data_IF_860854539531
#
_entry.id   IF_860854539531
#
_cell.length_a   1.000
_cell.length_b   1.000
_cell.length_c   1.000
_cell.angle_alpha   90.00
_cell.angle_beta   90.00
_cell.angle_gamma   90.00
#
_symmetry.space_group_name_H-M   'P 1'
#
loop_
_entity.id
_entity.type
_entity.pdbx_description
1 polymer ?
#
# COMPACT_ATOMS: atom_id res chain seq x y z
N UNK A 1 16.44 -18.32 18.06
CA UNK A 1 15.50 -16.68 18.61
C UNK A 1 15.32 -16.33 16.73
N UNK A 2 14.68 -16.50 16.24
CA UNK A 2 14.51 -15.84 14.53
C UNK A 2 14.44 -14.76 14.92
N UNK A 3 14.99 -13.95 13.72
CA UNK A 3 14.98 -12.14 14.45
C UNK A 3 13.17 -12.66 13.62
N UNK A 4 12.08 -11.57 14.02
CA UNK A 4 10.70 -11.46 13.48
C UNK A 4 10.99 -10.66 12.53
N UNK A 5 10.67 -11.10 11.32
CA UNK A 5 11.54 -10.33 10.16
C UNK A 5 10.62 -9.14 10.13
N UNK A 6 11.32 -8.34 9.74
CA UNK A 6 11.37 -7.08 10.36
C UNK A 6 10.19 -6.49 8.51
N UNK A 7 9.24 -5.71 8.96
CA UNK A 7 8.42 -5.21 7.40
C UNK A 7 9.21 -4.49 6.63
N UNK A 8 10.21 -4.89 5.91
CA UNK A 8 11.14 -4.23 4.94
C UNK A 8 10.36 -3.97 4.22
N UNK A 9 10.61 -2.04 3.56
CA UNK A 9 10.07 -1.68 2.12
C UNK A 9 10.50 -3.01 1.27
N UNK A 10 9.82 -2.79 0.07
CA UNK A 10 10.27 -3.55 -1.32
C UNK A 10 10.48 -5.22 -1.28
N UNK A 11 9.74 -5.88 -0.01
CA UNK A 11 9.60 -6.77 -0.07
C UNK A 11 8.99 -7.70 -0.40
N UNK A 12 8.77 -9.01 -1.17
CA UNK A 12 7.89 -9.86 -1.87
C UNK A 12 6.10 -9.53 -0.41
N UNK A 13 5.29 -9.06 -1.16
CA UNK A 13 4.29 -9.03 -0.35
C UNK A 13 3.95 -10.70 -0.13
N UNK A 14 4.14 -11.38 -0.36
CA UNK A 14 3.62 -12.95 -0.05
C UNK A 14 4.11 -13.28 1.08
N UNK A 15 5.72 -12.43 1.83
CA UNK A 15 6.37 -12.63 2.85
C UNK A 15 5.67 -11.81 4.15
N UNK A 16 4.08 -10.87 3.38
CA UNK A 16 3.66 -10.03 4.49
C UNK A 16 2.77 -10.92 5.36
N UNK A 17 3.22 -11.97 5.74
CA UNK A 17 2.00 -12.87 6.70
C UNK A 17 1.32 -12.39 7.38
N UNK A 18 -0.27 -12.39 7.23
CA UNK A 18 -1.45 -12.15 7.62
C UNK A 18 -2.25 -10.69 7.11
N UNK A 19 -1.33 -10.80 6.29
CA UNK A 19 -2.39 -9.16 5.62
C UNK A 19 -3.21 -9.29 5.58
N UNK A 20 -4.03 -8.63 5.85
CA UNK A 20 -5.69 -8.50 5.13
C UNK A 20 -5.25 -7.50 3.93
N UNK A 21 -5.44 -8.03 2.58
CA UNK A 21 -5.40 -6.87 1.42
C UNK A 21 -6.67 -6.33 1.11
N UNK A 22 -6.59 -4.85 1.20
CA UNK A 22 -7.87 -4.17 0.42
C UNK A 22 -8.10 -3.26 -0.42
N UNK A 23 -9.01 -3.38 -1.41
CA UNK A 23 -8.62 -2.30 -2.77
C UNK A 23 -9.63 -1.61 -2.01
N UNK A 24 -8.92 -0.24 -3.21
CA UNK A 24 -10.08 0.51 -3.28
C UNK A 24 -11.09 0.10 -4.19
N UNK A 25 -12.63 1.05 -3.21
CA UNK A 25 -14.09 0.55 -4.23
C UNK A 25 -13.81 1.53 -5.69
N UNK A 26 -12.68 2.53 -5.94
CA UNK A 26 -12.69 3.78 -7.37
C UNK A 26 -11.78 2.57 -8.14
N UNK A 27 -11.66 1.22 -7.92
CA UNK A 27 -10.87 0.47 -8.71
C UNK A 27 -12.20 -0.74 -9.68
N UNK A 28 -12.08 -0.35 -10.75
CA UNK A 28 -12.25 -1.57 -11.96
C UNK A 28 -12.17 -2.30 -11.90
N UNK A 29 -12.74 -3.58 -12.23
CA UNK A 29 -12.28 -5.05 -12.52
C UNK A 29 -11.08 -5.07 -13.90
N UNK A 30 -11.05 -4.22 -14.34
CA UNK A 30 -9.79 -4.15 -15.79
C UNK A 30 -8.84 -3.25 -15.29
N UNK A 31 -8.58 -2.43 -14.33
CA UNK A 31 -7.56 -2.71 -13.38
C UNK A 31 -7.23 -1.21 -13.26
N UNK A 32 -6.86 -0.34 -12.16
CA UNK A 32 -6.31 0.51 -11.39
C UNK A 32 -6.13 -0.10 -9.78
N UNK A 33 -5.62 -1.07 -9.91
CA UNK A 33 -5.77 -1.32 -7.98
C UNK A 33 -4.46 -1.08 -7.53
N UNK A 34 -4.25 -0.59 -6.47
CA UNK A 34 -3.41 -0.68 -5.56
C UNK A 34 -3.90 -0.95 -4.30
N UNK A 35 -3.88 -1.83 -3.57
CA UNK A 35 -4.44 -1.98 -1.87
C UNK A 35 -3.61 -1.99 -0.93
N UNK A 36 -4.11 -1.62 -0.29
CA UNK A 36 -3.71 -1.98 1.07
C UNK A 36 -3.61 -2.51 2.37
N UNK A 37 -2.86 -2.89 3.18
CA UNK A 37 -3.19 -4.01 4.35
C UNK A 37 -2.49 -3.32 5.40
N UNK A 38 -3.23 -3.39 6.79
CA UNK A 38 -2.14 -3.09 7.75
C UNK A 38 -1.54 -3.84 8.89
N UNK A 39 -0.47 -3.67 9.15
CA UNK A 39 0.71 -4.84 9.91
C UNK A 39 0.53 -4.91 10.95
N UNK A 40 1.25 -6.13 11.12
CA UNK A 40 0.59 -6.16 13.12
C UNK A 40 1.92 -5.65 13.88
N UNK A 41 2.94 -4.75 13.38
CA UNK A 41 3.47 -4.09 14.10
C UNK A 41 3.26 -2.33 13.95
N UNK A 42 2.11 -2.16 13.12
CA UNK A 42 1.55 -0.91 13.08
C UNK A 42 1.98 -0.36 11.65
N UNK A 43 2.64 -0.70 10.63
CA UNK A 43 3.17 0.24 9.68
C UNK A 43 2.05 -0.48 8.16
N UNK A 44 1.56 0.19 7.50
CA UNK A 44 0.68 -0.20 6.32
C UNK A 44 1.53 -0.70 4.90
N UNK A 45 1.56 -1.90 4.46
CA UNK A 45 1.49 -2.30 3.35
C UNK A 45 1.08 -1.69 2.16
N UNK A 46 1.78 -1.59 1.34
CA UNK A 46 0.81 -0.99 -0.47
C UNK A 46 1.55 -1.96 -1.43
N UNK A 47 0.84 -2.22 -1.90
CA UNK A 47 1.03 -2.78 -3.75
C UNK A 47 -0.03 -3.28 -4.72
N UNK A 48 0.84 -3.36 -5.74
CA UNK A 48 -0.07 -4.10 -6.80
C UNK A 48 -0.92 -4.51 -6.89
N UNK A 49 -2.51 -4.37 -7.20
CA UNK A 49 -2.95 -6.01 -7.01
C UNK A 49 -2.92 -6.29 -8.84
N UNK A 50 -2.33 -5.92 -9.99
CA UNK A 50 -1.73 -7.06 -10.89
C UNK A 50 -0.63 -7.69 -10.58
N UNK A 51 0.11 -7.97 -9.31
CA UNK A 51 0.96 -8.16 -9.15
C UNK A 51 0.80 -8.78 -7.71
N UNK A 52 0.34 -9.61 -7.02
CA UNK A 52 0.05 -10.02 -5.72
C UNK A 52 1.47 -10.10 -4.96
N UNK A 53 2.38 -10.79 -5.48
CA UNK A 53 3.20 -11.96 -5.37
C UNK A 53 4.69 -10.75 -5.40
N UNK A 54 4.27 -9.39 -6.10
CA UNK A 54 5.30 -8.28 -6.28
C UNK A 54 5.80 -7.70 -5.15
N UNK A 55 6.50 -6.96 -5.27
CA UNK A 55 7.57 -6.25 -4.03
C UNK A 55 6.14 -5.53 -3.40
N UNK A 56 6.18 -5.50 -2.25
CA UNK A 56 5.03 -4.23 -1.36
C UNK A 56 5.90 -3.29 -0.80
N UNK A 57 5.39 -2.31 -0.53
CA UNK A 57 6.06 -0.66 -0.27
C UNK A 57 5.35 -0.80 1.14
N UNK A 58 6.35 -0.59 2.35
CA UNK A 58 5.61 -0.65 3.98
C UNK A 58 6.11 1.28 4.26
N UNK A 59 5.65 1.13 4.97
CA UNK A 59 5.18 2.73 5.15
C UNK A 59 5.21 2.59 6.69
N UNK A 60 4.88 3.29 7.50
CA UNK A 60 4.69 4.06 8.85
C UNK A 60 3.31 5.05 8.67
N UNK A 61 2.27 4.36 9.50
CA UNK A 61 1.33 4.90 9.65
C UNK A 61 1.18 6.69 9.57
N UNK A 62 2.38 7.33 9.98
CA UNK A 62 2.14 8.48 9.98
C UNK A 62 2.51 9.07 8.71
N UNK A 63 3.36 8.67 7.83
CA UNK A 63 3.43 8.52 6.19
C UNK A 63 2.04 8.52 5.47
N UNK A 64 1.68 7.16 6.01
CA UNK A 64 0.01 7.26 5.33
C UNK A 64 -0.98 8.46 5.44
N UNK A 65 -1.24 8.36 6.71
CA UNK A 65 -1.74 10.03 7.28
C UNK A 65 -1.33 10.88 6.94
N UNK A 66 -0.32 11.57 6.50
CA UNK A 66 0.23 12.28 5.65
C UNK A 66 0.32 12.05 4.13
N UNK A 67 -0.01 11.18 3.37
CA UNK A 67 -0.23 10.82 1.79
C UNK A 67 -1.73 11.14 1.94
N UNK A 68 -2.52 10.66 2.62
CA UNK A 68 -4.03 10.51 2.83
C UNK A 68 -4.23 11.39 2.58
N UNK A 69 -3.80 12.98 3.58
CA UNK A 69 -4.26 14.42 3.75
C UNK A 69 -3.94 14.64 2.16
N UNK A 70 -2.90 15.22 2.12
CA UNK A 70 -2.48 15.28 0.52
C UNK A 70 -3.13 15.35 -0.58
N UNK A 71 -3.84 13.72 -1.00
CA UNK A 71 -4.72 13.25 -1.49
C UNK A 71 -5.48 14.02 -1.59
N UNK A 72 -6.51 13.94 -0.28
CA UNK A 72 -7.89 14.87 -0.13
C UNK A 72 -7.32 16.20 -0.03
N UNK A 73 -6.59 16.70 -0.12
CA UNK A 73 -6.28 18.30 -0.20
C UNK A 73 -6.05 18.63 -1.64
N UNK A 74 -5.82 17.72 -2.85
CA UNK A 74 -5.67 18.04 -4.06
C UNK A 74 -3.85 18.14 -4.60
N UNK A 75 -3.02 17.82 -3.69
CA UNK A 75 -1.94 18.12 -4.19
C UNK A 75 -1.41 17.83 -4.89
N UNK A 76 -1.86 16.23 -5.35
CA UNK A 76 -1.55 15.20 -6.47
C UNK A 76 -2.15 15.23 -7.69
N UNK A 77 -2.82 16.50 -8.10
CA UNK A 77 -3.96 16.09 -9.02
C UNK A 77 -3.55 16.38 -9.84
N UNK A 78 -2.38 17.70 -9.83
CA UNK A 78 -1.63 17.95 -11.47
C UNK A 78 -1.06 16.73 -11.44
N UNK A 79 -0.85 15.50 -11.30
CA UNK A 79 -0.18 14.45 -12.05
C UNK A 79 -0.65 13.24 -12.72
N UNK A 80 -2.76 13.58 -12.68
CA UNK A 80 -3.68 12.86 -13.65
C UNK A 80 -3.58 13.58 -14.51
N UNK A 81 -3.89 12.79 -16.04
CA UNK A 81 -4.05 13.32 -16.97
C UNK A 81 -5.24 14.10 -17.50
N UNK A 82 -5.23 15.19 -18.31
CA UNK A 82 -6.19 15.71 -18.82
C UNK A 82 -6.51 16.91 -17.69
N UNK A 83 -5.69 17.54 -16.81
CA UNK A 83 -6.22 18.52 -15.92
C UNK A 83 -5.43 19.96 -16.17
#
# INVERSE_FOLDING_TARGET
MRPQTEHANGMSATLLSGAEWRKSHHSNPEGNCVELAALSDGHIAVRNSRHPEGPALVYTSAEISAFVRGVKDGDFDGLLPGR
#
